data_IF_743315139358
#
_entry.id   IF_743315139358
#
_cell.length_a   1.000
_cell.length_b   1.000
_cell.length_c   1.000
_cell.angle_alpha   90.00
_cell.angle_beta   90.00
_cell.angle_gamma   90.00
#
_symmetry.space_group_name_H-M   'P 1'
#
loop_
_entity.id
_entity.type
_entity.pdbx_description
1 polymer ?
#
# COMPACT_ATOMS: atom_id res chain seq x y z
N UNK A 1 2.92 -11.98 10.52
CA UNK A 1 1.31 -11.32 10.80
C UNK A 1 1.10 -10.62 11.64
N UNK A 2 0.23 -9.88 11.56
CA UNK A 2 0.07 -8.71 12.11
C UNK A 2 -1.44 -8.67 12.47
N UNK A 3 -1.36 -8.53 13.70
CA UNK A 3 -2.90 -8.22 14.69
C UNK A 3 -3.59 -7.01 15.16
N UNK A 4 -3.92 -6.56 14.69
CA UNK A 4 -5.57 -5.21 14.80
C UNK A 4 -6.74 -5.00 15.61
N UNK A 5 -6.56 -4.78 16.64
CA UNK A 5 -7.85 -5.51 17.71
C UNK A 5 -8.57 -6.93 16.90
N UNK A 6 -9.19 -6.95 16.27
CA UNK A 6 -10.20 -8.47 15.68
C UNK A 6 -9.77 -8.31 14.35
N UNK A 7 -8.80 -7.48 13.60
CA UNK A 7 -8.19 -7.38 12.10
C UNK A 7 -7.08 -8.23 11.92
N UNK A 8 -7.03 -9.37 11.10
CA UNK A 8 -5.89 -10.06 10.89
C UNK A 8 -5.69 -9.42 9.38
N UNK A 9 -3.97 -8.99 9.52
CA UNK A 9 -3.58 -8.97 8.02
C UNK A 9 -2.08 -9.14 8.03
N UNK A 10 -2.30 -9.79 6.37
CA UNK A 10 -1.42 -10.43 6.08
C UNK A 10 0.05 -9.40 5.73
N UNK A 11 1.33 -9.89 6.15
CA UNK A 11 2.68 -9.54 5.82
C UNK A 11 3.49 -9.01 4.38
N UNK A 12 2.16 -9.99 3.81
CA UNK A 12 2.19 -9.33 2.07
C UNK A 12 1.64 -7.89 1.54
N UNK A 13 1.24 -7.30 2.48
CA UNK A 13 0.44 -6.26 2.74
C UNK A 13 1.65 -4.96 2.73
N UNK A 14 2.62 -5.27 3.79
CA UNK A 14 3.56 -4.57 4.09
C UNK A 14 5.03 -4.64 3.44
N UNK A 15 5.14 -5.96 2.72
CA UNK A 15 6.29 -6.20 2.03
C UNK A 15 6.35 -5.98 0.32
N UNK A 16 4.45 -5.85 -0.02
CA UNK A 16 4.38 -5.42 -1.22
C UNK A 16 4.35 -3.37 -1.00
N UNK A 17 5.73 -3.26 -1.64
CA UNK A 17 5.20 -1.35 -1.81
C UNK A 17 3.97 -1.54 -3.07
N UNK A 18 3.16 -0.86 -2.44
CA UNK A 18 1.82 -0.45 -3.61
C UNK A 18 2.79 0.47 -4.59
N UNK A 19 2.62 0.51 -5.60
CA UNK A 19 3.53 0.43 -6.90
C UNK A 19 3.67 2.59 -7.20
N UNK A 20 3.09 2.95 -6.18
CA UNK A 20 2.85 4.67 -5.81
C UNK A 20 3.55 4.88 -4.71
N UNK A 21 4.33 4.84 -4.71
CA UNK A 21 4.87 5.76 -3.49
C UNK A 21 4.26 7.09 -3.35
N UNK A 22 3.40 7.60 -2.78
CA UNK A 22 2.22 8.66 -2.62
C UNK A 22 3.65 9.98 -2.11
N UNK A 23 4.28 9.48 -1.38
CA UNK A 23 4.95 10.21 -0.76
C UNK A 23 5.88 10.95 -1.75
N UNK A 24 6.89 10.05 -2.73
CA UNK A 24 7.50 10.70 -3.60
C UNK A 24 6.31 11.08 -5.09
N UNK A 25 5.39 10.35 -5.66
CA UNK A 25 4.62 10.83 -6.94
C UNK A 25 3.25 11.64 -6.39
N UNK A 26 3.46 11.53 -4.93
CA UNK A 26 1.79 13.10 -4.99
C UNK A 26 0.72 12.46 -5.59
N UNK A 27 0.19 11.40 -5.92
CA UNK A 27 -0.69 10.60 -6.64
C UNK A 27 -0.35 11.09 -8.24
N UNK A 28 0.74 11.56 -8.96
CA UNK A 28 0.81 11.99 -10.15
C UNK A 28 0.48 10.32 -11.00
N UNK A 29 1.15 8.94 -10.16
CA UNK A 29 1.65 7.53 -10.66
C UNK A 29 0.36 7.03 -10.65
N UNK A 30 -0.59 7.35 -9.53
CA UNK A 30 -2.37 6.30 -9.54
C UNK A 30 -3.24 6.90 -10.30
N UNK A 31 -2.80 8.53 -10.87
CA UNK A 31 -4.34 8.95 -11.77
C UNK A 31 -4.03 8.87 -13.31
N UNK A 32 -3.29 8.34 -13.30
CA UNK A 32 -2.15 7.53 -15.00
C UNK A 32 -2.45 5.93 -15.20
N UNK A 33 -3.72 5.63 -14.21
CA UNK A 33 -3.68 4.51 -14.56
C UNK A 33 -5.06 4.03 -15.77
N UNK A 34 -4.76 4.61 -16.95
CA UNK A 34 -5.73 4.22 -17.82
C UNK A 34 -5.43 3.37 -19.17
#
# INVERSE_FOLDING_TARGET
>A
MIVLDNILISEDLVEKKFVCDLAKCKGGCCEDGA
#
